data_IF_916277040656
#
_entry.id   IF_916277040656
#
_cell.length_a   1.000
_cell.length_b   1.000
_cell.length_c   1.000
_cell.angle_alpha   90.00
_cell.angle_beta   90.00
_cell.angle_gamma   90.00
#
_symmetry.space_group_name_H-M   'P 1'
#
loop_
_entity.id
_entity.type
_entity.pdbx_description
1 polymer ?
#
# COMPACT_ATOMS: atom_id res chain seq x y z
N UNK A 1 -21.89 -44.72 -45.26
CA UNK A 1 -20.69 -43.53 -45.06
C UNK A 1 -20.13 -43.68 -43.77
N UNK A 2 -21.52 -42.49 -42.93
CA UNK A 2 -21.40 -42.14 -41.87
C UNK A 2 -21.15 -43.03 -40.34
N UNK A 3 -21.13 -44.44 -40.27
CA UNK A 3 -21.12 -45.20 -39.84
C UNK A 3 -19.88 -45.51 -39.19
N UNK A 4 -18.56 -45.38 -40.80
CA UNK A 4 -17.39 -46.35 -41.11
C UNK A 4 -16.67 -44.99 -40.14
N UNK A 5 -16.88 -43.85 -40.74
CA UNK A 5 -16.36 -42.09 -40.12
C UNK A 5 -16.47 -42.44 -38.51
N UNK A 6 -17.64 -42.86 -37.68
CA UNK A 6 -17.95 -42.72 -36.38
C UNK A 6 -16.97 -43.69 -35.92
N UNK A 7 -16.82 -44.84 -36.18
CA UNK A 7 -16.14 -46.03 -36.00
C UNK A 7 -14.46 -45.60 -36.08
N UNK A 8 -14.19 -45.09 -37.28
CA UNK A 8 -12.85 -44.58 -37.11
C UNK A 8 -12.37 -43.38 -36.10
N UNK A 9 -13.13 -42.82 -36.23
CA UNK A 9 -13.28 -41.51 -35.02
C UNK A 9 -13.16 -42.08 -33.23
N UNK A 10 -13.84 -43.17 -33.35
CA UNK A 10 -13.57 -43.92 -31.82
C UNK A 10 -12.57 -44.84 -31.61
N UNK A 11 -12.05 -45.38 -33.07
CA UNK A 11 -11.01 -46.38 -32.65
C UNK A 11 -9.43 -45.35 -32.67
N UNK A 12 -9.54 -44.05 -33.02
CA UNK A 12 -8.62 -42.80 -33.02
C UNK A 12 -8.80 -42.32 -31.92
N UNK A 13 -9.52 -42.11 -31.33
CA UNK A 13 -9.94 -41.50 -29.78
C UNK A 13 -8.99 -42.41 -29.15
N UNK A 14 -9.93 -43.90 -28.75
CA UNK A 14 -9.19 -44.66 -27.73
C UNK A 14 -8.00 -45.47 -27.98
N UNK A 15 -7.03 -45.30 -29.19
CA UNK A 15 -5.45 -45.21 -29.24
C UNK A 15 -4.91 -44.43 -28.47
N UNK A 16 -5.57 -42.78 -29.02
CA UNK A 16 -4.47 -42.07 -28.32
C UNK A 16 -4.77 -41.80 -27.05
N UNK A 17 -6.03 -42.41 -26.42
CA UNK A 17 -6.43 -42.46 -24.70
C UNK A 17 -5.67 -44.11 -23.83
N UNK A 18 -5.14 -45.03 -24.77
CA UNK A 18 -4.21 -45.79 -24.28
C UNK A 18 -2.71 -44.85 -24.41
N UNK A 19 -2.28 -43.90 -24.65
CA UNK A 19 -1.27 -43.15 -24.80
C UNK A 19 -1.14 -42.34 -23.65
N UNK A 20 -2.36 -41.47 -23.47
CA UNK A 20 -2.84 -40.94 -22.21
C UNK A 20 -1.76 -40.70 -21.19
N UNK A 21 -1.63 -42.37 -20.45
CA UNK A 21 -0.74 -42.20 -18.95
C UNK A 21 0.40 -41.88 -19.30
N UNK A 22 1.18 -42.89 -20.32
CA UNK A 22 2.48 -42.37 -20.61
C UNK A 22 2.77 -41.00 -20.50
N UNK A 23 2.15 -40.25 -21.57
CA UNK A 23 2.12 -38.73 -21.24
C UNK A 23 1.93 -37.85 -20.86
N UNK A 24 0.84 -38.49 -19.62
CA UNK A 24 0.49 -37.40 -18.07
C UNK A 24 2.12 -38.30 -17.38
N UNK A 25 2.94 -39.39 -17.53
CA UNK A 25 4.06 -38.84 -16.96
C UNK A 25 5.54 -38.40 -16.86
N UNK A 26 4.94 -38.22 -18.43
CA UNK A 26 6.61 -37.73 -19.09
C UNK A 26 6.49 -36.01 -18.53
N UNK A 27 4.15 -35.81 -18.59
CA UNK A 27 4.37 -34.05 -17.82
C UNK A 27 5.15 -34.18 -16.21
N UNK A 28 4.05 -35.20 -15.76
CA UNK A 28 4.64 -35.35 -14.06
C UNK A 28 6.08 -35.02 -13.55
N UNK A 29 6.74 -35.80 -14.14
CA UNK A 29 8.26 -35.81 -14.55
C UNK A 29 9.15 -34.73 -14.83
N UNK A 30 8.45 -33.57 -15.79
CA UNK A 30 8.96 -32.45 -16.00
C UNK A 30 9.83 -33.20 -17.26
N UNK A 31 9.40 -34.10 -18.22
CA UNK A 31 10.21 -34.65 -19.13
C UNK A 31 9.80 -34.16 -20.80
N UNK A 32 9.42 -32.52 -20.66
CA UNK A 32 9.37 -31.87 -21.67
C UNK A 32 9.73 -32.63 -23.34
N UNK A 33 11.16 -32.74 -23.40
CA UNK A 33 11.86 -33.41 -24.67
C UNK A 33 11.24 -34.40 -24.87
N UNK A 34 11.32 -35.59 -23.59
CA UNK A 34 10.45 -37.08 -23.78
C UNK A 34 9.11 -36.93 -24.68
N UNK A 35 8.39 -35.49 -23.97
CA UNK A 35 7.20 -35.43 -24.17
C UNK A 35 7.07 -35.27 -25.95
N UNK A 36 8.05 -34.28 -26.36
CA UNK A 36 7.67 -33.87 -27.57
C UNK A 36 8.06 -34.48 -28.72
N UNK A 37 9.10 -35.21 -28.38
CA UNK A 37 9.55 -36.47 -29.31
C UNK A 37 8.65 -37.37 -29.38
N UNK A 38 7.75 -38.02 -28.00
CA UNK A 38 6.95 -38.59 -28.63
C UNK A 38 5.41 -38.27 -29.23
N UNK A 39 5.45 -37.61 -29.40
CA UNK A 39 4.44 -36.62 -29.89
C UNK A 39 4.48 -36.24 -31.35
N UNK A 40 5.44 -35.91 -31.38
CA UNK A 40 6.41 -35.85 -33.17
C UNK A 40 6.43 -37.54 -33.66
N UNK A 41 6.79 -38.87 -32.96
CA UNK A 41 6.92 -40.19 -33.32
C UNK A 41 5.56 -40.57 -33.28
N UNK A 42 4.54 -39.93 -32.81
CA UNK A 42 2.74 -40.47 -32.80
C UNK A 42 2.19 -39.68 -33.80
N UNK A 43 2.50 -38.54 -34.17
CA UNK A 43 1.86 -37.40 -35.38
C UNK A 43 3.04 -38.27 -36.92
N UNK A 44 3.77 -38.85 -36.94
CA UNK A 44 4.22 -39.40 -37.99
C UNK A 44 3.74 -41.03 -37.87
N UNK A 45 2.58 -41.46 -37.32
CA UNK A 45 2.21 -42.57 -37.21
C UNK A 45 0.92 -42.91 -38.75
N UNK A 46 1.32 -44.19 -39.34
CA UNK A 46 0.86 -44.28 -40.46
C UNK A 46 -0.86 -44.04 -40.55
N UNK A 47 -1.78 -44.38 -39.22
CA UNK A 47 -3.19 -44.14 -39.19
C UNK A 47 -3.31 -42.33 -38.77
N UNK A 48 -2.52 -41.43 -38.59
CA UNK A 48 -3.00 -40.39 -38.36
C UNK A 48 -2.60 -39.16 -39.40
N UNK A 49 -2.55 -39.22 -40.77
CA UNK A 49 -1.99 -39.14 -41.92
C UNK A 49 -3.10 -38.29 -42.37
N UNK A 50 -4.31 -38.41 -42.16
CA UNK A 50 -5.68 -38.14 -42.64
C UNK A 50 -5.59 -36.70 -41.71
N UNK A 51 -6.16 -35.55 -41.98
CA UNK A 51 -6.55 -34.01 -42.04
C UNK A 51 -7.20 -34.07 -40.31
N UNK A 52 -8.89 -35.08 -40.54
CA UNK A 52 -9.41 -35.32 -39.56
C UNK A 52 -8.64 -35.50 -38.55
N UNK A 53 -7.94 -36.89 -38.65
CA UNK A 53 -6.93 -37.16 -37.29
C UNK A 53 -6.27 -36.46 -37.03
N UNK A 54 -5.51 -35.83 -37.40
CA UNK A 54 -4.53 -34.58 -36.90
C UNK A 54 -5.50 -33.46 -36.48
N UNK A 55 -6.96 -33.15 -36.07
CA UNK A 55 -7.41 -32.18 -35.97
C UNK A 55 -7.71 -32.82 -34.41
N UNK A 56 -8.13 -34.34 -34.16
CA UNK A 56 -7.97 -35.14 -33.20
C UNK A 56 -7.33 -35.11 -32.17
N UNK A 57 -5.95 -35.06 -33.04
CA UNK A 57 -4.80 -35.32 -32.12
C UNK A 57 -4.63 -33.73 -31.28
N UNK A 58 -4.28 -32.82 -32.19
CA UNK A 58 -4.32 -31.44 -31.66
C UNK A 58 -5.42 -31.19 -30.49
N UNK A 59 -6.61 -31.82 -30.54
CA UNK A 59 -7.67 -31.12 -29.66
C UNK A 59 -7.43 -32.21 -28.62
N UNK A 60 -7.09 -33.21 -28.75
CA UNK A 60 -6.25 -34.05 -27.63
C UNK A 60 -5.27 -33.27 -27.35
N UNK A 61 -4.19 -33.11 -27.46
CA UNK A 61 -3.05 -32.45 -27.15
C UNK A 61 -3.26 -31.38 -26.13
N UNK A 62 -4.49 -30.69 -26.43
CA UNK A 62 -5.10 -29.36 -25.80
C UNK A 62 -5.49 -29.66 -24.87
N UNK A 63 -6.99 -30.80 -24.58
CA UNK A 63 -7.32 -31.55 -23.12
C UNK A 63 -6.39 -32.14 -22.41
N UNK A 64 -4.89 -32.29 -22.89
CA UNK A 64 -3.91 -32.92 -22.32
C UNK A 64 -3.40 -32.04 -21.82
N UNK A 65 -3.56 -30.89 -22.14
CA UNK A 65 -2.76 -29.51 -21.53
C UNK A 65 -3.30 -29.10 -20.33
N UNK A 66 -4.59 -28.97 -20.87
CA UNK A 66 -5.74 -28.09 -19.71
C UNK A 66 -6.01 -29.25 -18.42
N UNK A 67 -5.55 -30.92 -18.64
CA UNK A 67 -5.84 -31.38 -17.50
C UNK A 67 -4.80 -31.69 -16.76
N UNK A 68 -3.23 -31.12 -17.11
CA UNK A 68 -2.40 -31.38 -16.43
C UNK A 68 -1.42 -30.04 -16.00
N UNK A 69 -1.07 -30.01 -15.01
CA UNK A 69 -0.74 -29.17 -13.89
C UNK A 69 0.69 -28.52 -14.03
N UNK A 70 1.53 -29.32 -14.47
CA UNK A 70 2.91 -29.35 -14.41
C UNK A 70 3.58 -28.82 -15.45
N UNK A 71 3.09 -28.79 -16.55
CA UNK A 71 3.60 -28.24 -17.84
C UNK A 71 4.44 -26.81 -17.85
N UNK A 72 5.38 -26.70 -18.57
CA UNK A 72 5.72 -25.28 -18.71
C UNK A 72 5.21 -24.27 -19.68
N UNK A 73 5.30 -23.00 -19.91
CA UNK A 73 4.95 -22.14 -21.05
C UNK A 73 5.81 -22.29 -22.23
N UNK A 74 6.71 -22.89 -21.87
CA UNK A 74 8.46 -23.11 -23.23
C UNK A 74 7.51 -24.09 -23.64
N UNK A 75 7.02 -25.35 -22.74
CA UNK A 75 6.42 -25.97 -23.70
C UNK A 75 5.47 -25.82 -24.97
N UNK A 76 4.21 -24.94 -24.47
CA UNK A 76 3.33 -24.65 -24.91
C UNK A 76 3.66 -23.97 -26.22
N UNK A 77 4.86 -23.00 -26.41
CA UNK A 77 5.26 -21.93 -27.35
C UNK A 77 6.00 -23.24 -28.45
N UNK A 78 6.38 -24.13 -28.21
CA UNK A 78 7.40 -25.13 -28.72
C UNK A 78 5.76 -26.32 -29.37
N UNK A 79 5.19 -26.48 -28.58
CA UNK A 79 3.91 -27.30 -29.02
C UNK A 79 3.20 -25.85 -30.12
N UNK A 80 2.63 -24.87 -29.91
CA UNK A 80 2.38 -24.22 -31.30
C UNK A 80 3.35 -23.96 -32.64
N UNK A 81 4.41 -23.88 -32.31
CA UNK A 81 5.53 -24.09 -33.66
C UNK A 81 5.03 -25.47 -34.19
N UNK A 82 5.10 -26.28 -33.23
CA UNK A 82 4.87 -27.98 -33.88
C UNK A 82 3.52 -28.24 -34.49
N UNK A 83 2.43 -27.17 -34.26
CA UNK A 83 1.17 -27.70 -34.99
C UNK A 83 1.04 -26.47 -35.37
N UNK A 84 1.86 -25.72 -35.81
CA UNK A 84 1.76 -23.99 -36.51
C UNK A 84 0.14 -23.34 -36.00
N UNK A 85 -0.22 -23.70 -34.56
CA UNK A 85 -1.03 -23.04 -33.92
C UNK A 85 -0.66 -21.52 -34.13
N UNK A 86 -1.72 -20.62 -34.34
CA UNK A 86 -1.17 -19.29 -34.62
C UNK A 86 -3.09 -18.53 -34.53
N UNK A 87 -2.81 -17.83 -32.83
CA UNK A 87 -3.72 -16.89 -32.71
C UNK A 87 -4.38 -15.90 -33.54
N UNK A 88 -3.12 -15.13 -34.43
CA UNK A 88 -3.31 -14.12 -35.37
C UNK A 88 -4.31 -14.37 -36.86
N UNK A 89 -4.10 -15.34 -37.26
CA UNK A 89 -4.66 -16.56 -38.17
C UNK A 89 -5.87 -17.40 -38.07
N UNK A 90 -5.95 -17.42 -36.71
CA UNK A 90 -7.36 -18.75 -36.24
C UNK A 90 -7.08 -20.01 -36.57
N UNK A 91 -5.67 -20.15 -36.55
CA UNK A 91 -5.01 -21.55 -37.04
C UNK A 91 -5.22 -22.25 -35.49
N UNK A 92 -6.25 -22.87 -35.12
CA UNK A 92 -6.26 -23.83 -34.09
C UNK A 92 -7.42 -24.80 -34.35
N UNK A 93 -6.81 -26.00 -34.22
CA UNK A 93 -8.03 -27.24 -34.10
C UNK A 93 -9.29 -26.89 -32.73
N UNK A 94 -10.03 -27.42 -32.96
CA UNK A 94 -11.26 -27.35 -32.43
C UNK A 94 -12.06 -26.39 -31.92
N UNK A 95 -12.58 -26.56 -30.74
CA UNK A 95 -13.59 -25.50 -30.03
C UNK A 95 -12.58 -23.97 -29.29
N UNK A 96 -13.24 -22.46 -29.51
CA UNK A 96 -12.65 -21.50 -29.71
C UNK A 96 -12.17 -21.15 -27.60
N UNK A 97 -12.96 -21.89 -27.01
CA UNK A 97 -12.99 -21.63 -25.80
C UNK A 97 -12.37 -22.65 -25.04
N UNK A 98 -11.63 -23.57 -26.05
CA UNK A 98 -10.65 -24.85 -24.97
C UNK A 98 -9.33 -24.08 -25.52
N UNK A 99 -9.03 -23.22 -26.66
CA UNK A 99 -7.95 -22.74 -27.20
C UNK A 99 -8.35 -21.37 -26.09
N UNK A 100 -8.93 -20.77 -25.46
CA UNK A 100 -8.79 -19.75 -24.97
C UNK A 100 -8.55 -20.12 -23.55
N UNK A 101 -9.01 -21.00 -23.09
CA UNK A 101 -8.37 -21.10 -21.57
C UNK A 101 -7.36 -21.78 -21.61
N UNK A 102 -6.85 -22.27 -22.24
CA UNK A 102 -5.15 -22.57 -22.64
C UNK A 102 -4.10 -21.51 -22.89
N UNK A 103 -4.49 -20.81 -23.48
CA UNK A 103 -4.44 -19.57 -23.62
C UNK A 103 -3.79 -18.31 -22.28
N UNK A 104 -4.89 -18.62 -21.80
CA UNK A 104 -5.35 -17.81 -20.51
C UNK A 104 -4.50 -18.73 -19.14
N UNK A 105 -4.49 -19.85 -19.34
CA UNK A 105 -3.64 -20.35 -18.06
C UNK A 105 -1.92 -20.64 -18.78
N UNK A 106 -1.65 -19.97 -19.74
CA UNK A 106 -0.19 -20.02 -20.68
C UNK A 106 -0.04 -18.73 -20.08
N UNK A 107 -0.76 -18.00 -20.34
CA UNK A 107 -0.23 -16.44 -19.34
C UNK A 107 -0.26 -16.07 -18.30
N UNK A 108 -1.13 -16.53 -17.44
CA UNK A 108 -1.12 -16.87 -16.04
C UNK A 108 0.45 -17.83 -15.61
N UNK A 109 0.76 -18.83 -16.07
CA UNK A 109 2.20 -19.39 -15.54
C UNK A 109 3.36 -18.60 -16.44
N UNK A 110 3.01 -17.83 -17.11
CA UNK A 110 3.99 -17.07 -17.36
C UNK A 110 4.55 -15.74 -16.63
N UNK A 111 2.79 -15.13 -16.47
CA UNK A 111 3.04 -14.24 -15.02
C UNK A 111 3.70 -14.04 -13.76
N UNK A 112 2.94 -14.90 -13.53
CA UNK A 112 3.62 -15.67 -12.06
C UNK A 112 5.07 -16.43 -11.83
N UNK A 113 5.73 -16.64 -13.14
CA UNK A 113 6.97 -17.11 -13.23
C UNK A 113 7.85 -15.50 -13.10
N UNK A 114 7.42 -14.95 -14.39
CA UNK A 114 7.88 -13.64 -14.71
C UNK A 114 7.67 -13.02 -12.96
N UNK A 115 6.80 -13.31 -11.91
CA UNK A 115 6.84 -12.33 -11.02
C UNK A 115 7.87 -12.96 -10.11
N UNK A 116 8.13 -14.27 -9.76
CA UNK A 116 9.22 -15.07 -9.17
C UNK A 116 10.25 -14.67 -9.42
N UNK A 117 10.63 -14.85 -10.77
CA UNK A 117 12.10 -13.88 -10.76
C UNK A 117 12.44 -12.74 -10.79
N UNK A 118 11.60 -12.12 -10.41
CA UNK A 118 11.77 -10.52 -9.93
C UNK A 118 11.40 -10.12 -8.47
N UNK A 119 11.05 -11.25 -7.87
CA UNK A 119 11.36 -10.99 -6.22
C UNK A 119 12.76 -11.91 -6.03
N UNK A 120 13.29 -13.05 -6.52
CA UNK A 120 14.45 -13.29 -6.85
C UNK A 120 15.66 -12.37 -7.18
N UNK A 121 15.07 -11.52 -8.19
CA UNK A 121 16.25 -10.30 -8.60
C UNK A 121 16.74 -9.73 -7.64
N UNK A 122 17.68 -9.62 -7.17
CA UNK A 122 18.38 -8.26 -6.32
C UNK A 122 18.85 -7.31 -7.34
N UNK A 123 18.43 -6.96 -7.80
CA UNK A 123 18.63 -5.51 -9.10
C UNK A 123 17.30 -4.60 -8.15
N UNK A 124 17.53 -3.48 -8.09
CA UNK A 124 16.78 -2.47 -7.82
C UNK A 124 15.82 -1.70 -8.96
N UNK A 125 15.17 -2.71 -9.58
CA UNK A 125 14.55 -2.14 -10.46
C UNK A 125 13.06 -1.74 -10.07
N UNK A 126 12.36 -0.42 -10.69
CA UNK A 126 10.83 -0.50 -10.28
C UNK A 126 10.13 -1.51 -10.20
N UNK A 127 9.95 -2.52 -11.32
CA UNK A 127 9.22 -3.58 -11.20
C UNK A 127 9.71 -4.98 -10.11
N UNK A 128 10.94 -4.62 -9.93
CA UNK A 128 10.90 -5.99 -8.77
C UNK A 128 11.04 -5.42 -7.55
N UNK A 129 10.85 -4.21 -7.23
CA UNK A 129 10.92 -3.17 -6.31
C UNK A 129 9.29 -3.13 -5.91
N UNK A 130 8.60 -3.01 -7.10
CA UNK A 130 6.81 -3.42 -7.05
C UNK A 130 6.58 -4.76 -6.44
N UNK A 131 6.97 -5.92 -7.36
CA UNK A 131 7.09 -6.81 -7.29
C UNK A 131 7.10 -7.26 -5.64
N UNK A 132 7.78 -6.96 -4.95
CA UNK A 132 8.41 -7.34 -3.37
C UNK A 132 7.43 -6.44 -3.13
N UNK A 133 7.00 -5.04 -2.99
CA UNK A 133 6.45 -4.43 -2.32
C UNK A 133 4.82 -4.73 -2.21
N UNK A 134 4.44 -5.49 -2.93
CA UNK A 134 2.74 -6.18 -3.59
C UNK A 134 2.73 -7.34 -2.92
N UNK A 135 3.67 -8.54 -3.60
CA UNK A 135 3.44 -9.53 -3.11
C UNK A 135 3.95 -10.05 -2.06
N UNK A 136 5.03 -9.71 -1.75
CA UNK A 136 5.72 -10.12 0.18
C UNK A 136 6.40 -8.77 0.57
N UNK A 137 5.15 -8.25 1.11
CA UNK A 137 5.52 -6.89 1.38
C UNK A 137 6.34 -6.95 2.78
N UNK A 138 7.45 -6.04 2.21
CA UNK A 138 8.53 -6.19 3.68
C UNK A 138 8.04 -5.52 4.71
N UNK A 139 9.15 -5.37 6.05
CA UNK A 139 7.96 -4.71 7.59
C UNK A 139 8.02 -3.29 7.20
N UNK A 140 7.14 -2.54 7.40
CA UNK A 140 6.55 -1.31 7.56
C UNK A 140 7.63 -0.32 7.41
N UNK A 141 8.56 -0.51 8.23
CA UNK A 141 9.48 0.65 7.92
C UNK A 141 10.21 0.51 6.86
N UNK A 142 10.67 -0.25 6.06
CA UNK A 142 11.39 -0.39 4.56
C UNK A 142 10.65 0.05 3.72
N UNK A 143 8.97 -0.44 3.84
CA UNK A 143 7.63 -0.07 3.12
C UNK A 143 8.00 1.53 2.29
N UNK A 144 7.72 2.22 3.66
CA UNK A 144 7.89 3.72 4.03
C UNK A 144 9.07 4.53 3.96
N UNK A 145 9.77 3.41 3.69
CA UNK A 145 11.53 4.20 3.08
C UNK A 145 11.28 3.90 1.64
N UNK A 146 10.96 3.52 0.55
CA UNK A 146 10.49 2.96 -0.04
C UNK A 146 9.59 4.21 -0.83
N UNK A 147 8.48 4.05 -0.15
CA UNK A 147 7.59 5.03 -0.39
C UNK A 147 7.83 6.94 -0.23
N UNK A 148 8.47 6.97 0.53
CA UNK A 148 9.62 8.08 0.46
C UNK A 148 10.46 8.74 -0.81
N UNK A 149 11.41 7.34 -1.15
CA UNK A 149 12.47 7.49 -2.23
C UNK A 149 12.01 6.80 -3.35
N UNK A 150 10.57 6.09 -3.46
CA UNK A 150 9.63 6.32 -4.66
C UNK A 150 9.43 6.89 -5.90
N UNK A 151 10.56 7.25 -7.21
CA UNK A 151 9.98 7.57 -8.05
C UNK A 151 8.58 6.75 -8.99
N UNK A 152 8.47 8.52 -10.08
CA UNK A 152 6.91 7.83 -10.41
C UNK A 152 7.00 6.58 -11.11
N UNK A 153 8.33 6.13 -11.75
CA UNK A 153 8.08 4.39 -12.10
C UNK A 153 7.45 3.42 -11.06
N UNK A 154 8.15 3.51 -10.17
CA UNK A 154 8.08 2.41 -8.66
C UNK A 154 6.07 2.31 -8.70
N UNK A 155 5.52 3.70 -8.59
CA UNK A 155 4.26 3.61 -8.22
C UNK A 155 3.57 3.54 -9.86
N UNK A 156 3.71 3.66 -11.30
CA UNK A 156 3.32 2.61 -12.04
C UNK A 156 3.40 1.47 -12.70
N UNK A 157 4.29 1.32 -11.49
CA UNK A 157 4.98 -0.38 -11.63
C UNK A 157 3.73 -0.69 -10.60
N UNK A 158 3.46 -0.53 -9.59
CA UNK A 158 2.47 -0.81 -8.49
C UNK A 158 1.11 -1.09 -9.26
N UNK A 159 0.93 0.19 -9.80
CA UNK A 159 -0.57 0.49 -10.29
C UNK A 159 -0.57 -0.57 -11.06
N UNK A 160 0.06 -0.69 -12.06
CA UNK A 160 0.28 -2.30 -13.01
C UNK A 160 0.50 -3.32 -12.97
N UNK A 161 0.92 -3.98 -11.55
CA UNK A 161 0.84 -5.18 -11.17
C UNK A 161 -0.13 -5.37 -10.59
N UNK A 162 -0.75 -4.05 -9.43
CA UNK A 162 -2.28 -4.52 -8.69
C UNK A 162 -3.62 -4.81 -10.23
N UNK A 163 -3.28 -3.24 -10.44
CA UNK A 163 -4.33 -3.93 -11.78
C UNK A 163 -4.37 -5.41 -12.72
N UNK A 164 -3.15 -5.76 -12.99
CA UNK A 164 -3.36 -7.09 -13.56
C UNK A 164 -4.03 -8.05 -12.59
N UNK A 165 -3.37 -8.36 -11.33
CA UNK A 165 -3.58 -9.36 -10.17
C UNK A 165 -5.04 -9.36 -9.75
N UNK A 166 -5.82 -7.73 -10.02
CA UNK A 166 -6.90 -7.49 -10.11
C UNK A 166 -8.45 -7.85 -11.39
N UNK A 167 -7.86 -7.76 -11.86
CA UNK A 167 -8.94 -7.49 -13.24
C UNK A 167 -8.18 -8.72 -14.19
N UNK A 168 -6.81 -9.19 -14.14
CA UNK A 168 -6.38 -10.19 -15.62
C UNK A 168 -6.69 -11.54 -14.76
N UNK A 169 -5.63 -11.47 -13.69
CA UNK A 169 -5.11 -12.49 -12.95
C UNK A 169 -5.54 -13.04 -11.62
N UNK A 170 -6.55 -12.73 -11.22
CA UNK A 170 -7.33 -13.10 -9.74
C UNK A 170 -6.75 -14.29 -8.92
N UNK A 171 -6.81 -15.18 -9.91
CA UNK A 171 -6.60 -16.62 -9.11
C UNK A 171 -4.64 -16.93 -9.10
N UNK A 172 -3.85 -15.85 -10.05
CA UNK A 172 -2.62 -15.65 -9.17
C UNK A 172 -2.39 -15.49 -7.92
N UNK A 173 -2.99 -14.62 -7.25
CA UNK A 173 -2.96 -14.39 -5.74
C UNK A 173 -2.88 -15.90 -5.15
N UNK A 174 -3.40 -16.34 -5.54
CA UNK A 174 -3.33 -17.81 -4.35
C UNK A 174 -1.63 -18.28 -4.17
N UNK A 175 -1.18 -18.23 -5.14
CA UNK A 175 0.33 -18.57 -5.27
C UNK A 175 1.13 -17.58 -4.53
N UNK A 176 0.34 -16.30 -4.35
CA UNK A 176 1.12 -15.29 -2.75
C UNK A 176 0.72 -15.12 -1.60
N UNK A 177 0.93 -15.90 -1.05
CA UNK A 177 -0.19 -15.95 0.47
C UNK A 177 0.02 -14.80 1.33
N UNK A 178 1.37 -14.00 1.10
CA UNK A 178 1.20 -12.82 1.60
C UNK A 178 1.23 -11.12 0.91
N UNK A 179 0.86 -11.68 -0.15
CA UNK A 179 0.30 -10.16 -1.40
C UNK A 179 -0.97 -9.53 -0.25
N UNK A 180 -0.50 -8.25 -0.59
CA UNK A 180 -1.11 -6.83 0.02
C UNK A 180 -1.17 -5.86 -1.25
N UNK A 181 -2.52 -5.97 -2.47
CA UNK A 181 -2.25 -5.61 -3.28
C UNK A 181 -2.98 -3.56 -3.18
N UNK A 182 -3.36 -3.39 -1.79
CA UNK A 182 -3.51 -2.54 -1.56
C UNK A 182 -3.63 -1.40 -0.13
N UNK A 183 -2.24 -1.95 0.26
CA UNK A 183 -1.94 -1.28 1.32
C UNK A 183 -0.80 -0.40 1.08
N UNK A 184 -0.13 -0.55 -0.51
CA UNK A 184 0.61 0.21 -0.93
C UNK A 184 -0.24 1.56 -1.26
N UNK A 185 -0.98 1.81 -1.59
CA UNK A 185 -1.92 2.87 -1.64
C UNK A 185 -2.05 4.29 -0.85
N UNK A 186 -1.82 3.42 0.06
CA UNK A 186 -1.72 4.18 1.98
C UNK A 186 -0.44 5.11 2.08
N UNK A 187 0.84 4.24 1.56
CA UNK A 187 2.13 4.96 1.68
C UNK A 187 2.16 6.28 1.59
N UNK A 188 2.05 6.75 0.07
CA UNK A 188 2.50 8.09 -0.11
C UNK A 188 1.11 9.13 1.01
N UNK A 189 0.69 8.66 1.32
CA UNK A 189 -0.42 9.87 1.95
C UNK A 189 -0.28 9.55 3.74
N UNK A 190 0.37 8.71 4.30
CA UNK A 190 1.23 8.45 5.15
C UNK A 190 2.39 9.30 5.21
N UNK A 191 3.29 9.07 4.17
CA UNK A 191 4.38 9.90 4.28
C UNK A 191 4.58 11.44 3.87
N UNK A 192 3.22 11.79 3.21
CA UNK A 192 2.94 13.58 3.13
C UNK A 192 1.83 13.51 4.24
N UNK A 193 1.79 13.12 5.29
CA UNK A 193 1.12 13.73 6.15
C UNK A 193 1.57 14.94 7.03
N UNK A 194 2.02 15.86 6.38
CA UNK A 194 2.48 17.16 7.04
C UNK A 194 1.19 17.83 8.39
N UNK A 195 0.04 17.36 8.52
CA UNK A 195 -0.22 17.38 9.41
C UNK A 195 -0.20 17.69 11.04
N UNK A 196 0.74 17.46 11.43
CA UNK A 196 1.92 16.93 12.44
C UNK A 196 2.77 18.21 12.86
N UNK A 197 3.13 18.98 11.90
CA UNK A 197 3.59 20.01 11.97
C UNK A 197 2.85 21.59 12.23
N UNK A 198 1.77 21.48 11.96
CA UNK A 198 0.43 22.51 12.09
C UNK A 198 -0.09 21.90 14.06
N UNK A 199 0.49 20.74 14.37
CA UNK A 199 -0.22 20.63 15.24
C UNK A 199 1.37 20.78 16.62
N UNK A 200 2.44 20.84 16.23
CA UNK A 200 3.33 21.34 16.54
C UNK A 200 3.49 23.03 16.59
N UNK A 201 3.13 23.81 15.54
CA UNK A 201 3.01 25.00 15.81
C UNK A 201 1.70 25.18 16.56
N UNK A 202 0.97 24.88 16.92
CA UNK A 202 0.26 25.26 18.14
C UNK A 202 0.38 24.64 19.50
N UNK A 203 1.25 23.75 19.47
CA UNK A 203 1.35 23.56 20.74
C UNK A 203 2.50 24.79 21.16
N UNK A 204 3.70 25.03 20.87
CA UNK A 204 4.66 25.95 20.56
C UNK A 204 3.63 27.55 21.09
N UNK A 205 2.83 27.43 19.97
CA UNK A 205 1.90 28.79 20.38
C UNK A 205 1.04 28.62 21.79
N UNK A 206 1.09 27.48 22.08
CA UNK A 206 0.18 27.38 23.55
C UNK A 206 0.93 27.65 24.70
N UNK A 207 2.10 27.52 24.50
CA UNK A 207 3.11 27.54 25.05
C UNK A 207 3.92 29.01 25.43
N UNK A 208 4.13 30.01 24.08
CA UNK A 208 4.70 31.02 24.18
C UNK A 208 2.93 32.16 24.51
N UNK A 209 2.16 31.63 24.69
CA UNK A 209 0.70 32.49 25.27
C UNK A 209 0.52 32.53 26.81
N UNK A 210 1.29 31.48 27.21
CA UNK A 210 1.07 31.05 28.55
C UNK A 210 2.03 31.86 29.43
N UNK A 211 3.62 31.54 28.53
CA UNK A 211 4.73 31.96 29.60
C UNK A 211 4.45 33.55 29.30
N UNK A 212 3.99 34.60 28.05
CA UNK A 212 3.83 35.58 28.06
C UNK A 212 3.08 36.38 29.28
N UNK A 213 2.29 35.43 30.15
CA UNK A 213 1.77 35.48 31.61
C UNK A 213 2.79 36.43 32.45
N UNK A 214 3.37 37.48 32.41
CA UNK A 214 4.09 38.01 33.44
C UNK A 214 3.22 37.82 34.90
N UNK A 215 3.30 37.04 35.83
CA UNK A 215 2.91 36.64 36.96
C UNK A 215 3.36 37.91 37.89
N UNK A 216 3.89 38.59 37.90
CA UNK A 216 4.26 39.88 38.37
C UNK A 216 3.49 41.15 38.02
N UNK A 217 2.99 41.30 36.98
CA UNK A 217 2.14 42.25 36.79
C UNK A 217 0.74 41.88 37.56
N UNK A 218 0.21 42.60 38.86
CA UNK A 218 -0.98 43.14 39.07
C UNK A 218 -2.31 43.16 38.07
N UNK A 219 -3.19 42.66 38.22
CA UNK A 219 -4.53 42.57 37.74
C UNK A 219 -4.37 42.56 36.09
N UNK A 220 -4.18 41.79 35.34
CA UNK A 220 -4.20 41.45 34.32
C UNK A 220 -5.66 40.68 33.84
N UNK A 221 -6.89 41.01 33.78
CA UNK A 221 -8.07 40.66 33.31
C UNK A 221 -8.19 39.35 32.77
N UNK A 222 -9.19 38.48 32.57
CA UNK A 222 -9.41 37.12 31.47
C UNK A 222 -9.60 37.42 30.14
N UNK A 223 -10.29 38.96 29.91
CA UNK A 223 -10.27 39.45 28.42
C UNK A 223 -8.82 40.01 28.08
N UNK A 224 -7.71 40.35 28.70
CA UNK A 224 -6.90 40.65 28.00
C UNK A 224 -5.47 39.33 27.83
N UNK A 225 -6.07 38.23 28.77
CA UNK A 225 -5.47 36.97 28.36
C UNK A 225 -6.16 36.09 27.05
N UNK A 226 -6.93 36.29 27.12
CA UNK A 226 -8.15 36.05 25.66
C UNK A 226 -7.45 37.00 24.41
N UNK A 227 -7.36 37.89 24.51
CA UNK A 227 -6.72 38.85 23.22
C UNK A 227 -5.79 38.59 23.13
N UNK A 228 -4.84 37.81 24.10
CA UNK A 228 -2.82 38.11 23.94
C UNK A 228 -2.98 36.58 23.29
N UNK A 229 -4.02 35.57 23.32
CA UNK A 229 -3.90 34.40 23.21
C UNK A 229 -4.35 34.19 22.37
N UNK A 230 -5.34 35.20 21.43
CA UNK A 230 -6.22 35.34 20.07
C UNK A 230 -4.92 35.82 19.39
N UNK A 231 -4.59 36.82 19.44
CA UNK A 231 -3.40 37.59 18.68
C UNK A 231 -2.18 38.00 18.52
N UNK A 232 -1.59 37.04 19.56
CA UNK A 232 -0.37 36.31 19.20
C UNK A 232 -0.16 35.55 17.94
N UNK A 233 -1.14 34.41 18.07
CA UNK A 233 -0.79 33.28 16.90
C UNK A 233 -1.42 34.48 15.21
N UNK A 234 -1.60 35.27 15.26
CA UNK A 234 -1.62 36.11 14.07
C UNK A 234 -0.52 36.46 13.69
N UNK A 235 0.57 36.84 14.44
CA UNK A 235 1.34 37.12 14.09
C UNK A 235 3.03 35.81 14.26
N UNK A 236 2.34 35.52 15.09
CA UNK A 236 3.78 34.41 15.25
C UNK A 236 3.79 33.22 14.04
N UNK A 237 2.43 33.26 13.73
CA UNK A 237 2.34 31.93 12.34
C UNK A 237 3.08 32.42 11.20
N UNK A 238 2.33 33.78 10.64
CA UNK A 238 3.75 34.00 9.23
C UNK A 238 5.26 34.69 9.63
N UNK A 239 5.37 34.60 10.91
CA UNK A 239 7.24 34.96 11.15
C UNK A 239 7.82 33.41 10.63
N UNK A 240 7.36 32.52 11.57
CA UNK A 240 7.73 31.23 11.61
C UNK A 240 7.53 30.53 10.00
N UNK A 241 6.37 31.08 9.11
CA UNK A 241 5.80 30.86 7.74
C UNK A 241 7.45 31.04 6.86
N UNK A 242 7.12 32.27 7.45
CA UNK A 242 8.69 33.22 6.38
C UNK A 242 10.07 32.14 6.79
N UNK A 243 10.04 32.27 7.87
CA UNK A 243 11.60 31.66 8.46
C UNK A 243 11.82 30.20 7.89
N UNK A 244 10.68 29.75 7.49
CA UNK A 244 10.63 28.02 7.59
C UNK A 244 10.61 28.22 5.56
N UNK A 245 9.94 28.81 5.20
CA UNK A 245 10.18 29.35 3.53
C UNK A 245 11.78 29.85 3.09
N UNK A 246 12.08 30.42 4.28
CA UNK A 246 13.43 30.38 3.76
C UNK A 246 14.80 29.21 4.63
N UNK A 247 14.26 28.69 5.32
CA UNK A 247 14.84 27.58 6.08
C UNK A 247 14.79 26.43 5.06
N UNK A 248 13.78 26.05 4.45
CA UNK A 248 13.28 24.71 3.48
C UNK A 248 14.92 24.70 2.20
N UNK A 249 14.59 25.55 0.99
CA UNK A 249 15.68 26.02 0.62
C UNK A 249 16.76 25.30 0.83
N UNK A 250 17.28 26.14 2.55
CA UNK A 250 18.71 26.24 2.57
C UNK A 250 19.27 24.35 3.19
N UNK A 251 17.64 23.93 3.86
CA UNK A 251 18.06 22.44 4.86
C UNK A 251 18.10 21.48 3.41
N UNK A 252 17.40 21.28 2.11
CA UNK A 252 17.52 20.79 1.21
C UNK A 252 18.98 20.70 0.52
N UNK A 253 19.80 21.86 0.46
CA UNK A 253 21.36 21.84 0.10
C UNK A 253 22.08 21.18 1.32
N UNK A 254 21.87 21.41 2.03
CA UNK A 254 22.65 20.64 3.27
C UNK A 254 22.19 19.21 3.47
N UNK A 255 21.09 18.78 3.09
CA UNK A 255 20.38 17.16 3.28
C UNK A 255 21.47 16.19 2.47
N UNK A 256 22.59 15.95 1.94
CA UNK A 256 23.83 15.07 2.05
C UNK A 256 24.49 14.94 3.15
N UNK A 257 25.26 16.22 3.41
CA UNK A 257 26.00 16.39 4.47
C UNK A 257 25.08 15.86 6.04
N UNK A 258 23.59 16.15 5.91
CA UNK A 258 22.90 16.43 7.00
C UNK A 258 22.86 14.40 7.52
N UNK A 259 22.11 13.97 6.20
CA UNK A 259 22.12 12.69 6.32
C UNK A 259 23.86 11.91 6.94
N UNK A 260 24.29 11.97 6.40
CA UNK A 260 26.05 11.23 7.27
C UNK A 260 26.38 11.75 8.45
N UNK A 261 25.87 12.95 9.06
CA UNK A 261 26.04 13.49 10.51
C UNK A 261 24.77 12.80 11.23
N UNK A 262 23.84 12.92 10.67
CA UNK A 262 22.80 12.12 11.80
C UNK A 262 22.81 10.54 11.34
N UNK A 263 23.49 9.72 10.88
CA UNK A 263 23.73 8.83 11.12
C UNK A 263 24.59 8.49 11.67
N UNK A 264 25.70 9.39 12.13
CA UNK A 264 26.65 8.98 13.17
C UNK A 264 26.41 9.58 15.05
N UNK A 265 25.32 10.32 15.03
CA UNK A 265 25.10 11.12 16.54
C UNK A 265 23.47 10.74 16.86
N UNK A 266 22.43 10.32 15.74
CA UNK A 266 21.54 10.05 16.24
C UNK A 266 21.52 8.39 16.95
N UNK A 267 20.99 8.07 17.75
CA UNK A 267 20.57 6.19 17.90
C UNK A 267 19.37 6.09 16.85
N UNK A 268 19.57 4.56 17.06
CA UNK A 268 18.82 4.41 16.16
C UNK A 268 17.17 3.85 16.44
N UNK A 269 17.05 4.14 18.01
CA UNK A 269 15.35 4.72 18.39
C UNK A 269 15.02 6.31 17.94
N UNK A 270 16.16 7.43 17.56
CA UNK A 270 15.79 8.48 17.31
C UNK A 270 15.81 8.80 16.01
N UNK A 271 16.49 7.70 15.11
CA UNK A 271 16.01 7.24 13.30
C UNK A 271 14.83 6.54 13.44
N UNK A 272 14.24 7.63 12.65
CA UNK A 272 12.23 7.23 12.49
C UNK A 272 12.57 6.38 10.77
N UNK A 273 11.89 5.32 11.15
CA UNK A 273 11.45 4.71 10.46
C UNK A 273 10.63 5.35 8.59
N UNK A 274 11.39 5.63 7.67
CA UNK A 274 10.82 6.31 6.96
C UNK A 274 10.98 7.78 7.02
N UNK A 275 11.75 8.41 8.36
CA UNK A 275 11.74 9.52 8.59
C UNK A 275 12.51 9.67 9.11
N UNK A 276 14.29 9.87 8.06
CA UNK A 276 15.41 10.34 9.05
C UNK A 276 15.18 11.96 9.37
N UNK A 277 15.33 11.40 11.29
CA UNK A 277 15.12 12.88 11.89
C UNK A 277 16.65 13.59 11.54
N UNK A 278 16.52 14.54 10.26
CA UNK A 278 17.71 15.22 10.32
C UNK A 278 18.08 15.97 11.44
N UNK A 279 19.11 16.26 12.37
CA UNK A 279 19.80 16.58 13.58
C UNK A 279 19.99 18.22 13.17
N UNK A 280 20.66 18.63 11.57
CA UNK A 280 20.57 19.86 11.27
C UNK A 280 19.50 20.42 10.75
N UNK A 281 18.68 19.76 10.38
CA UNK A 281 17.30 20.73 9.50
C UNK A 281 16.37 20.54 10.17
N UNK A 282 15.98 19.47 11.76
CA UNK A 282 14.80 20.06 12.31
C UNK A 282 15.89 19.85 14.41
N UNK A 283 16.72 20.24 13.60
CA UNK A 283 17.72 20.31 15.68
C UNK A 283 17.94 22.06 15.47
N UNK A 284 18.01 22.59 14.27
CA UNK A 284 18.65 24.07 14.36
C UNK A 284 17.45 24.90 14.38
N UNK A 285 16.54 24.77 14.08
CA UNK A 285 15.18 25.54 14.30
C UNK A 285 14.40 25.49 15.92
N UNK A 286 14.95 23.82 16.36
CA UNK A 286 14.49 23.28 17.64
C UNK A 286 15.20 24.26 18.66
N UNK A 287 16.15 24.10 18.69
CA UNK A 287 17.88 24.57 19.35
C UNK A 287 17.52 25.88 19.65
N UNK A 288 17.06 27.16 18.41
CA UNK A 288 16.86 28.56 18.37
C UNK A 288 15.48 28.75 19.14
N UNK A 289 14.75 28.18 19.15
CA UNK A 289 13.42 28.36 19.68
C UNK A 289 13.46 28.09 21.03
N UNK A 290 14.11 26.71 21.53
CA UNK A 290 14.82 26.41 22.98
C UNK A 290 15.36 27.65 23.25
N UNK A 291 16.61 28.45 22.87
CA UNK A 291 17.41 29.00 23.17
C UNK A 291 16.60 30.57 23.53
N UNK A 292 15.66 30.76 22.74
CA UNK A 292 14.78 32.29 22.94
C UNK A 292 13.67 31.42 24.06
N UNK A 293 13.38 30.78 24.56
CA UNK A 293 12.16 30.30 25.64
C UNK A 293 13.36 30.03 26.81
N UNK A 294 14.29 29.69 26.52
CA UNK A 294 15.45 29.74 27.88
C UNK A 294 15.75 31.26 28.40
N UNK A 295 15.87 32.08 26.98
CA UNK A 295 16.03 33.29 28.26
C UNK A 295 14.74 34.23 28.12
N UNK A 296 13.87 33.74 28.25
CA UNK A 296 12.43 34.36 28.55
C UNK A 296 11.90 33.81 30.15
N UNK A 297 12.45 32.84 30.16
CA UNK A 297 12.15 32.05 32.24
C UNK A 297 12.15 30.70 31.94
N UNK A 298 12.79 29.99 33.11
CA UNK A 298 12.65 28.48 33.68
C UNK A 298 11.13 27.74 33.33
N UNK A 299 10.11 28.18 33.69
CA UNK A 299 9.20 27.52 33.45
C UNK A 299 8.75 27.92 31.89
N UNK A 300 9.07 28.93 31.07
CA UNK A 300 8.73 28.47 29.84
C UNK A 300 9.45 27.38 29.16
N UNK A 301 11.24 27.29 29.49
CA UNK A 301 11.52 26.18 28.94
C UNK A 301 11.34 24.99 29.43
N UNK A 302 11.34 25.02 30.90
CA UNK A 302 10.72 23.37 30.68
C UNK A 302 9.19 23.08 29.90
N UNK A 303 8.05 23.74 30.15
CA UNK A 303 6.94 23.80 29.10
C UNK A 303 7.78 23.54 27.89
N UNK A 304 8.22 24.08 27.02
CA UNK A 304 9.01 23.67 25.63
C UNK A 304 9.31 22.42 26.01
N UNK A 305 10.45 22.12 27.32
CA UNK A 305 11.03 20.75 27.37
C UNK A 305 9.93 19.44 27.04
N UNK A 306 8.73 20.14 28.16
CA UNK A 306 7.82 18.91 28.10
C UNK A 306 6.89 18.45 26.81
N UNK A 307 6.95 19.70 26.20
CA UNK A 307 5.99 19.14 24.55
C UNK A 307 7.20 18.55 24.03
N UNK A 308 8.49 19.27 23.44
CA UNK A 308 9.46 18.70 22.79
C UNK A 308 8.97 17.04 23.44
N UNK A 309 9.66 16.61 24.55
CA UNK A 309 9.40 15.14 24.94
C UNK A 309 8.01 14.24 24.10
N UNK A 310 6.86 15.12 24.82
CA UNK A 310 5.50 14.94 23.95
C UNK A 310 5.51 14.70 22.71
N UNK A 311 6.12 15.50 21.59
CA UNK A 311 6.28 15.61 20.68
C UNK A 311 7.24 14.25 20.33
N UNK A 312 8.34 13.71 20.73
CA UNK A 312 8.68 12.79 20.67
C UNK A 312 8.43 11.89 20.60
N UNK A 313 7.44 11.25 21.71
CA UNK A 313 6.93 9.99 22.51
C UNK A 313 6.06 10.04 21.57
N UNK A 314 4.68 10.79 20.80
CA UNK A 314 3.53 11.33 19.74
C UNK A 314 3.88 11.48 18.78
N UNK A 315 5.21 11.39 18.10
CA UNK A 315 5.04 11.85 16.51
C UNK A 315 4.34 10.45 15.92
N UNK A 316 4.19 11.64 14.67
CA UNK A 316 3.12 10.53 14.05
C UNK A 316 3.02 9.25 13.82
N UNK A 317 4.08 9.03 13.69
CA UNK A 317 4.68 7.36 13.37
C UNK A 317 3.96 6.22 14.56
N UNK A 318 4.26 6.81 15.76
CA UNK A 318 3.87 6.07 17.03
C UNK A 318 2.33 6.57 16.90
N UNK A 319 1.87 7.55 16.34
CA UNK A 319 0.65 7.49 16.76
C UNK A 319 -0.31 6.77 15.61
N UNK A 320 0.25 6.29 14.38
CA UNK A 320 -0.27 5.64 13.27
C UNK A 320 -0.12 3.90 13.81
N UNK A 321 0.96 3.48 14.89
CA UNK A 321 1.05 2.10 15.37
C UNK A 321 0.08 2.32 16.14
N UNK A 322 -0.38 3.16 17.07
CA UNK A 322 -0.73 3.56 18.31
C UNK A 322 -2.66 3.60 17.91
N UNK A 323 -2.64 4.09 16.85
CA UNK A 323 -4.18 4.02 16.10
C UNK A 323 -4.45 2.90 15.58
N UNK A 324 -3.59 2.12 14.97
CA UNK A 324 -3.95 0.84 14.08
C UNK A 324 -3.83 -0.07 15.49
N UNK A 325 -3.09 0.01 16.36
CA UNK A 325 -3.58 -0.79 17.86
C UNK A 325 -4.71 -0.71 18.52
N UNK A 326 -4.76 0.75 18.70
CA UNK A 326 -6.47 1.08 19.37
C UNK A 326 -7.54 0.90 18.19
N UNK A 327 -7.45 1.27 16.99
CA UNK A 327 -8.73 0.61 15.93
C UNK A 327 -8.85 -0.56 15.90
N UNK A 328 -7.99 -1.40 15.93
CA UNK A 328 -7.64 -2.95 16.39
C UNK A 328 -8.73 -3.76 17.73
N UNK A 329 -8.61 -2.79 18.52
CA UNK A 329 -9.04 -2.97 19.65
C UNK A 329 -10.32 -2.16 20.45
N UNK A 330 -11.14 -1.25 19.86
CA UNK A 330 -11.83 -0.26 19.44
C UNK A 330 -12.53 -0.22 18.91
N UNK A 331 -12.67 -0.71 17.72
CA UNK A 331 -13.00 -1.05 16.13
C UNK A 331 -13.22 0.43 15.61
N UNK A 332 -12.05 1.28 15.74
CA UNK A 332 -11.60 2.77 15.28
C UNK A 332 -12.95 3.62 15.12
N UNK A 333 -12.84 4.32 14.26
CA UNK A 333 -13.27 5.59 13.96
C UNK A 333 -14.87 5.44 13.31
N UNK A 334 -15.48 4.22 12.92
CA UNK A 334 -16.31 3.85 12.83
C UNK A 334 -17.00 2.94 13.77
N UNK A 335 -16.74 2.67 14.81
CA UNK A 335 -16.95 2.89 16.31
C UNK A 335 -17.76 3.78 17.16
N UNK A 336 -16.76 4.81 16.64
CA UNK A 336 -17.43 5.76 17.22
C UNK A 336 -18.30 6.75 16.58
N UNK A 337 -18.12 6.45 15.18
CA UNK A 337 -19.44 6.93 14.10
C UNK A 337 -21.03 6.14 14.43
N UNK A 338 -20.48 4.56 14.84
CA UNK A 338 -21.74 3.71 15.27
C UNK A 338 -22.19 4.38 16.38
N UNK A 339 -21.48 4.53 17.63
CA UNK A 339 -22.33 4.83 18.98
C UNK A 339 -22.75 6.56 18.50
N UNK A 340 -22.14 7.33 18.13
CA UNK A 340 -22.76 8.74 17.95
C UNK A 340 -23.65 8.63 16.99
N UNK A 341 -24.11 8.34 16.36
CA UNK A 341 -25.40 7.79 15.19
C UNK A 341 -26.19 7.34 16.41
N UNK A 342 -26.22 6.29 16.99
CA UNK A 342 -26.96 5.57 17.76
C UNK A 342 -26.99 6.60 19.34
N UNK A 343 -26.43 7.87 19.88
CA UNK A 343 -26.33 8.22 20.97
C UNK A 343 -26.74 9.61 20.75
N UNK A 344 -26.89 9.95 18.77
CA UNK A 344 -27.08 11.87 18.87
C UNK A 344 -28.32 12.51 19.18
N UNK A 345 -29.50 11.56 19.30
CA UNK A 345 -30.79 11.85 20.20
C UNK A 345 -30.34 12.08 21.74
N UNK A 346 -29.65 10.97 22.31
CA UNK A 346 -29.45 11.33 23.51
C UNK A 346 -28.89 12.49 23.61
N UNK A 347 -27.68 13.12 22.95
CA UNK A 347 -26.89 13.99 22.89
C UNK A 347 -27.82 15.60 22.42
N UNK A 348 -28.70 15.38 22.03
CA UNK A 348 -29.78 16.43 21.77
C UNK A 348 -30.57 16.86 22.58
N UNK A 349 -30.60 15.75 23.47
CA UNK A 349 -32.00 15.91 24.63
C UNK A 349 -31.41 16.62 25.86
N UNK A 350 -29.69 15.64 26.13
CA UNK A 350 -28.98 16.94 27.22
C UNK A 350 -28.77 17.85 26.68
N UNK A 351 -28.27 18.69 25.36
CA UNK A 351 -28.20 19.81 25.15
C UNK A 351 -29.25 20.52 25.31
N UNK A 352 -31.00 19.94 24.62
CA UNK A 352 -31.56 21.22 24.81
C UNK A 352 -32.42 20.69 26.29
N UNK A 353 -32.16 19.79 27.74
CA UNK A 353 -32.44 19.90 28.80
C UNK A 353 -31.45 21.14 29.52
N UNK A 354 -30.29 21.01 29.05
CA UNK A 354 -29.26 22.26 29.61
C UNK A 354 -29.83 23.38 29.24
N UNK A 355 -30.13 23.65 27.86
CA UNK A 355 -30.67 25.17 27.31
C UNK A 355 -31.87 25.16 28.05
N UNK A 356 -32.53 24.61 28.28
CA UNK A 356 -34.23 25.05 28.74
C UNK A 356 -33.72 24.97 30.45
N UNK A 357 -32.27 24.38 31.15
CA UNK A 357 -32.10 25.10 32.41
C UNK A 357 -31.27 26.12 32.68
N UNK A 358 -30.84 26.50 31.47
CA UNK A 358 -29.87 27.49 31.25
C UNK A 358 -31.08 28.69 31.40
N UNK A 359 -32.50 28.69 30.19
CA UNK A 359 -33.06 29.34 30.17
C UNK A 359 -34.14 29.54 31.53
N UNK A 360 -34.57 28.72 31.81
CA UNK A 360 -35.26 28.85 33.24
C UNK A 360 -34.15 29.27 34.35
N UNK A 361 -33.36 29.52 34.65
CA UNK A 361 -32.01 29.65 35.40
C UNK A 361 -32.02 31.21 34.87
N UNK A 362 -32.27 31.97 33.56
CA UNK A 362 -32.17 33.16 33.41
C UNK A 362 -33.75 33.87 33.51
N UNK A 363 -34.65 33.21 33.68
CA UNK A 363 -35.89 33.57 34.17
C UNK A 363 -36.02 33.57 35.96
N UNK A 364 -35.25 32.84 36.63
CA UNK A 364 -35.74 32.70 37.94
C UNK A 364 -34.97 33.96 38.43
N UNK A 365 -33.76 34.14 37.47
CA UNK A 365 -32.56 34.95 38.25
C UNK A 365 -32.04 36.04 37.87
N UNK A 366 -33.23 36.04 36.48
CA UNK A 366 -32.99 37.69 35.79
C UNK A 366 -32.98 38.61 36.80
N UNK A 367 -32.67 39.75 36.46
CA UNK A 367 -32.58 41.24 37.40
C UNK A 367 -34.24 41.48 37.02
N UNK A 368 -35.00 41.89 38.45
CA UNK A 368 -35.77 42.04 38.85
C UNK A 368 -36.00 43.89 38.07
N UNK A 369 -36.77 43.49 37.41
CA UNK A 369 -36.76 44.92 36.21
C UNK A 369 -37.55 46.02 37.57
N UNK A 370 -36.76 47.02 37.90
CA UNK A 370 -37.31 47.93 39.12
C UNK A 370 -37.86 49.12 38.22
N UNK A 371 -39.22 49.15 38.24
CA UNK A 371 -39.62 50.76 38.31
C UNK A 371 -39.94 51.47 39.08
#
# INVERSE_FOLDING_TARGET
>A
MQLRTHQAHRLTQALLDSSLESFHAMLENNEERAFLDALKALRQQPWLTSFDRQEQLEQWTMTLLLNNHDWSPALFERLSSLFAWDQKHDVYAGPLSLWMNLVQRCEKKAFVARQQKLLEASQDSPEAMAARLLLQPPPLDERLRLARHGNQELWQACEKLASDLTHRFPDAMQEFPDADVQSWRKLPEQVSSNLNLRAYFFGVLTIFTTASLDPSGSNATWYEIAGLALTAPVFLLPVIHIFMSFWRPFAERIKPVDIRWSARLLPDYLSWPGYQALALRHGIPIVTLGYVCVQKGPVLAALYGAVLLLWIVLSPYRISGFQDAISVRTGGWDSVKAFCVRNTFKAIMIVLGLMLAFVVGVIVFGPARGH
#
